data_IF_424956953189
#
_entry.id   IF_424956953189
#
_cell.length_a   1.000
_cell.length_b   1.000
_cell.length_c   1.000
_cell.angle_alpha   90.00
_cell.angle_beta   90.00
_cell.angle_gamma   90.00
#
_symmetry.space_group_name_H-M   'P 1'
#
loop_
_entity.id
_entity.type
_entity.pdbx_description
1 polymer ?
#
# COMPACT_ATOMS: atom_id res chain seq x y z
N UNK A 1 28.66 13.94 -14.07
CA UNK A 1 28.01 12.75 -13.16
C UNK A 1 26.87 13.11 -12.21
N UNK A 2 25.69 12.12 -12.53
CA UNK A 2 24.73 12.78 -11.40
C UNK A 2 24.30 11.13 -10.28
N UNK A 3 25.11 11.66 -9.30
CA UNK A 3 25.45 11.00 -8.12
C UNK A 3 24.21 9.67 -8.09
N UNK A 4 22.86 10.20 -7.97
CA UNK A 4 21.80 9.37 -7.80
C UNK A 4 21.56 8.34 -8.62
N UNK A 5 21.78 9.05 -10.18
CA UNK A 5 21.41 7.73 -11.09
C UNK A 5 22.66 6.61 -11.78
N UNK A 6 24.15 7.61 -11.01
CA UNK A 6 25.11 6.17 -11.80
C UNK A 6 25.81 6.02 -10.44
N UNK A 7 25.27 5.98 -9.64
CA UNK A 7 26.22 5.21 -8.53
C UNK A 7 25.36 4.19 -8.01
N UNK A 8 25.62 3.10 -7.66
CA UNK A 8 25.06 1.78 -6.72
C UNK A 8 25.41 2.23 -5.22
N UNK A 9 24.19 2.29 -4.31
CA UNK A 9 24.57 1.98 -2.85
C UNK A 9 25.61 1.14 -2.41
N UNK A 10 25.84 1.44 -1.19
CA UNK A 10 26.74 0.73 -0.26
C UNK A 10 28.41 0.16 -0.91
N UNK A 11 28.39 0.89 -2.23
CA UNK A 11 29.42 0.94 -3.47
C UNK A 11 30.39 1.70 -3.69
N UNK A 12 31.93 1.38 -3.43
CA UNK A 12 33.54 1.56 -3.24
C UNK A 12 33.55 2.50 -5.00
N UNK A 13 33.35 3.82 -5.00
CA UNK A 13 34.16 4.15 -5.98
C UNK A 13 35.44 4.62 -5.71
N UNK A 14 36.23 5.02 -7.11
CA UNK A 14 37.35 5.55 -6.99
C UNK A 14 37.37 7.04 -8.07
N UNK A 15 37.64 8.10 -7.48
CA UNK A 15 37.89 9.19 -8.96
C UNK A 15 39.39 9.12 -8.96
N UNK A 16 39.99 8.92 -10.11
CA UNK A 16 40.98 9.02 -10.78
C UNK A 16 41.17 10.28 -11.22
N UNK A 17 42.33 11.34 -11.11
CA UNK A 17 42.74 12.03 -11.59
C UNK A 17 44.01 12.42 -12.45
N UNK A 18 43.63 13.05 -13.26
CA UNK A 18 45.08 13.34 -14.43
C UNK A 18 46.18 13.83 -13.59
N UNK A 19 47.57 13.85 -13.51
CA UNK A 19 48.21 15.13 -13.04
C UNK A 19 48.05 16.14 -13.82
N UNK A 20 48.14 17.35 -13.32
CA UNK A 20 47.56 18.72 -13.23
C UNK A 20 45.68 18.97 -13.37
N UNK A 21 45.19 17.66 -13.03
CA UNK A 21 43.52 17.92 -13.12
C UNK A 21 43.18 18.72 -11.86
N UNK A 22 43.79 18.62 -10.83
CA UNK A 22 43.61 19.38 -9.32
C UNK A 22 44.43 20.56 -9.61
N UNK A 23 43.82 22.00 -9.08
CA UNK A 23 44.87 23.05 -9.37
C UNK A 23 43.90 23.55 -7.48
N UNK A 24 44.92 24.34 -6.85
CA UNK A 24 44.80 25.20 -6.08
C UNK A 24 44.34 26.79 -6.06
N UNK A 25 43.53 27.71 -5.11
CA UNK A 25 42.67 28.85 -5.74
C UNK A 25 44.05 29.80 -6.18
N UNK A 26 44.99 29.36 -6.14
CA UNK A 26 46.66 30.07 -6.75
C UNK A 26 46.79 29.39 -8.04
N UNK A 27 45.75 28.91 -8.66
CA UNK A 27 46.03 27.84 -10.05
C UNK A 27 47.39 26.63 -10.11
N UNK A 28 48.22 26.42 -9.34
CA UNK A 28 48.73 25.78 -8.84
C UNK A 28 48.11 23.75 -9.00
N UNK A 29 48.91 23.42 -9.90
CA UNK A 29 48.70 22.21 -10.41
C UNK A 29 49.20 21.25 -9.25
N UNK A 30 48.36 20.11 -9.14
CA UNK A 30 49.17 18.69 -8.46
C UNK A 30 49.24 17.97 -9.60
N UNK A 31 50.73 18.07 -9.21
CA UNK A 31 51.36 16.94 -10.14
C UNK A 31 51.48 15.66 -10.43
N UNK A 32 50.94 15.00 -8.85
CA UNK A 32 51.06 13.69 -8.08
C UNK A 32 49.74 12.84 -8.88
N UNK A 33 49.57 11.74 -9.62
CA UNK A 33 48.43 11.17 -9.93
C UNK A 33 47.71 11.03 -7.82
N UNK A 34 46.55 11.36 -8.26
CA UNK A 34 45.88 11.14 -7.06
C UNK A 34 44.39 10.41 -7.05
N UNK A 35 44.03 9.25 -6.50
CA UNK A 35 43.31 8.47 -6.58
C UNK A 35 42.66 8.63 -5.01
N UNK A 36 41.01 9.25 -5.52
CA UNK A 36 40.43 9.07 -3.98
C UNK A 36 39.24 8.06 -3.99
N UNK A 37 39.23 7.43 -3.25
CA UNK A 37 38.00 6.48 -2.81
C UNK A 37 36.89 7.00 -2.15
N UNK A 38 35.48 6.71 -1.95
CA UNK A 38 34.90 6.83 -1.27
C UNK A 38 33.78 6.23 -1.53
N UNK A 39 32.45 5.91 -0.54
CA UNK A 39 31.42 4.70 -0.57
C UNK A 39 30.31 5.04 -0.59
N UNK A 40 29.74 5.17 -1.76
CA UNK A 40 27.77 5.46 -1.20
C UNK A 40 27.25 5.27 -0.14
N UNK A 41 26.52 5.33 0.56
CA UNK A 41 25.98 5.22 1.60
C UNK A 41 25.22 3.96 0.90
N UNK A 42 25.01 2.90 1.35
CA UNK A 42 24.08 1.28 1.49
C UNK A 42 22.65 1.95 1.17
N UNK A 43 21.78 1.19 0.74
CA UNK A 43 20.21 0.97 0.96
C UNK A 43 20.13 0.73 2.36
N UNK A 44 19.58 1.41 3.14
CA UNK A 44 18.91 0.90 4.89
C UNK A 44 18.18 -0.25 4.22
N UNK A 45 18.15 -1.01 4.90
CA UNK A 45 17.31 -2.11 4.64
C UNK A 45 16.05 -1.69 5.46
N UNK A 46 15.11 -1.82 5.23
CA UNK A 46 13.65 -2.14 6.20
C UNK A 46 13.08 -2.57 6.94
N UNK A 47 13.49 -2.07 8.14
CA UNK A 47 13.16 -2.65 9.88
C UNK A 47 12.00 -2.59 10.16
N UNK A 48 11.79 -3.64 10.62
CA UNK A 48 10.26 -3.63 11.06
C UNK A 48 10.17 -3.24 12.45
N UNK A 49 9.57 -2.23 12.96
CA UNK A 49 10.04 -1.64 14.62
C UNK A 49 8.85 -2.01 15.12
N UNK A 50 8.86 -2.25 16.88
CA UNK A 50 7.72 -2.38 17.43
C UNK A 50 8.02 -1.63 18.65
N UNK A 51 7.66 -0.05 18.66
CA UNK A 51 7.42 1.36 18.82
C UNK A 51 6.14 0.97 20.23
N UNK A 52 6.82 1.25 21.50
CA UNK A 52 5.52 0.95 22.70
C UNK A 52 5.47 2.20 23.45
N UNK A 53 4.88 3.32 23.97
CA UNK A 53 5.17 4.43 24.60
C UNK A 53 4.80 4.13 25.85
N UNK A 54 3.96 5.40 26.75
CA UNK A 54 3.87 5.07 28.36
C UNK A 54 1.92 5.43 28.46
N UNK A 55 2.21 6.01 29.86
CA UNK A 55 1.07 6.33 30.21
C UNK A 55 0.79 8.05 30.43
N UNK A 56 1.70 8.19 29.83
CA UNK A 56 1.88 9.65 29.23
C UNK A 56 1.79 10.31 27.84
N UNK A 57 2.09 11.62 27.74
CA UNK A 57 2.00 12.01 26.04
C UNK A 57 2.83 11.62 25.83
N UNK A 58 3.35 10.74 24.15
CA UNK A 58 4.56 10.45 24.10
C UNK A 58 5.03 10.65 22.54
N UNK A 59 6.01 10.57 21.56
CA UNK A 59 6.12 11.10 20.44
C UNK A 59 6.91 9.78 19.98
N UNK A 60 6.17 9.02 19.14
CA UNK A 60 6.86 7.46 18.43
C UNK A 60 7.09 7.72 16.94
N UNK A 61 8.13 7.70 16.20
CA UNK A 61 8.78 8.10 14.78
C UNK A 61 9.32 6.65 14.70
N UNK A 62 8.22 6.11 13.31
CA UNK A 62 8.99 4.86 12.85
C UNK A 62 10.10 5.28 11.45
N UNK A 63 10.20 4.18 10.93
CA UNK A 63 11.16 4.31 9.63
C UNK A 63 10.48 3.62 8.05
N UNK A 64 12.12 3.51 7.49
CA UNK A 64 10.98 2.84 5.97
C UNK A 64 10.75 1.54 6.52
N UNK A 65 10.12 0.68 7.63
CA UNK A 65 9.69 -0.54 7.18
C UNK A 65 8.27 -1.02 7.85
N UNK A 66 7.79 -1.77 7.95
CA UNK A 66 6.52 -2.13 8.25
C UNK A 66 6.17 -1.94 9.94
N UNK A 67 6.07 -0.90 10.42
CA UNK A 67 5.92 -0.58 11.80
C UNK A 67 5.19 -1.11 12.50
N UNK A 68 5.04 -0.87 13.75
CA UNK A 68 4.10 -1.34 14.75
C UNK A 68 4.06 -0.09 16.19
N UNK A 69 3.25 0.73 16.41
CA UNK A 69 3.07 1.51 17.13
C UNK A 69 2.23 1.57 18.03
N UNK A 70 2.29 1.54 19.38
CA UNK A 70 1.64 1.54 20.21
C UNK A 70 1.55 2.54 21.62
N UNK A 71 0.73 3.82 21.52
CA UNK A 71 0.79 5.01 21.80
C UNK A 71 0.25 4.98 24.09
N UNK A 72 -0.46 3.52 23.95
CA UNK A 72 -0.95 3.26 25.17
C UNK A 72 -1.84 4.59 25.87
N UNK A 73 -1.90 5.13 26.58
CA UNK A 73 -2.39 6.37 27.71
C UNK A 73 -1.58 7.78 27.39
N UNK A 74 -2.76 8.69 27.34
CA UNK A 74 -1.81 9.57 27.48
C UNK A 74 -2.42 10.49 25.73
N UNK A 75 -1.54 11.52 25.37
CA UNK A 75 -2.37 12.39 23.90
C UNK A 75 -0.94 12.13 23.22
N UNK A 76 -0.87 11.07 22.59
CA UNK A 76 0.25 11.33 21.31
C UNK A 76 0.55 11.18 20.10
N UNK A 77 1.97 11.56 20.02
CA UNK A 77 1.83 12.05 18.34
C UNK A 77 2.68 10.72 17.51
N UNK A 78 1.98 9.86 16.72
CA UNK A 78 2.63 8.85 16.10
C UNK A 78 2.99 9.24 14.90
N UNK A 79 4.06 9.13 14.32
CA UNK A 79 4.09 9.25 12.67
C UNK A 79 5.22 7.88 12.23
N UNK A 80 4.45 6.89 10.97
CA UNK A 80 4.98 5.47 11.18
C UNK A 80 5.74 5.88 10.62
N UNK A 81 6.23 6.45 9.33
CA UNK A 81 7.58 7.14 8.67
C UNK A 81 6.83 6.45 6.71
N UNK A 82 7.94 5.61 6.26
CA UNK A 82 7.28 4.96 5.30
C UNK A 82 7.61 3.26 5.44
N UNK A 83 6.56 2.69 4.80
CA UNK A 83 6.11 1.41 4.68
C UNK A 83 4.31 1.08 4.84
N UNK A 84 4.23 0.23 5.38
CA UNK A 84 2.46 -0.06 5.82
C UNK A 84 3.15 0.03 7.28
N UNK A 85 2.07 1.11 8.28
CA UNK A 85 2.25 0.88 9.63
C UNK A 85 1.47 1.01 9.92
N UNK A 86 1.07 0.19 11.57
CA UNK A 86 0.32 -0.30 11.93
C UNK A 86 0.01 0.96 13.90
N UNK A 87 -0.98 1.94 13.58
CA UNK A 87 -1.51 1.80 15.20
C UNK A 87 -2.22 0.89 15.62
N UNK A 88 -1.91 0.88 16.81
CA UNK A 88 -2.48 -0.38 17.85
C UNK A 88 -3.43 0.31 18.46
N UNK A 89 -4.48 -0.38 19.31
CA UNK A 89 -5.48 0.51 19.77
C UNK A 89 -5.91 -0.71 20.84
N UNK A 90 -5.81 -0.58 22.49
CA UNK A 90 -6.14 -1.35 23.21
C UNK A 90 -7.61 -2.09 23.44
N UNK A 91 -8.86 -1.19 22.94
CA UNK A 91 -10.15 -1.53 22.90
C UNK A 91 -10.78 -1.81 21.86
N UNK A 92 -11.99 -1.93 21.09
CA UNK A 92 -12.96 -2.29 20.26
C UNK A 92 -13.03 -1.08 19.31
N UNK A 93 -13.38 -1.28 17.97
CA UNK A 93 -13.12 0.12 17.20
C UNK A 93 -14.67 0.88 17.95
N UNK A 94 -15.69 0.69 18.18
CA UNK A 94 -16.89 0.81 18.37
C UNK A 94 -16.71 2.58 19.86
N UNK A 95 -15.49 2.04 20.52
CA UNK A 95 -15.01 3.22 21.34
C UNK A 95 -14.16 4.33 20.84
N UNK A 96 -13.70 4.13 20.17
CA UNK A 96 -12.64 5.37 19.01
C UNK A 96 -13.37 6.20 18.22
N UNK A 97 -13.55 7.23 17.88
CA UNK A 97 -13.41 8.24 17.04
C UNK A 97 -12.49 8.77 15.74
N UNK A 98 -12.51 8.55 15.04
CA UNK A 98 -11.62 8.66 13.87
C UNK A 98 -11.75 10.09 12.90
N UNK A 99 -11.20 10.99 12.79
CA UNK A 99 -11.41 12.43 12.06
C UNK A 99 -10.10 12.47 11.21
N UNK A 100 -10.32 12.41 9.76
CA UNK A 100 -9.44 12.93 9.00
C UNK A 100 -9.23 14.46 8.70
N UNK A 101 -7.65 14.86 8.63
CA UNK A 101 -7.80 16.07 8.49
C UNK A 101 -6.71 16.38 7.68
N UNK A 102 -6.63 16.16 6.49
CA UNK A 102 -6.07 16.30 5.33
C UNK A 102 -4.79 14.88 5.27
N UNK A 103 -3.30 15.04 5.45
CA UNK A 103 -2.77 13.70 5.63
C UNK A 103 -2.69 13.33 7.24
N UNK A 104 -3.52 13.59 7.72
CA UNK A 104 -3.53 13.43 9.57
C UNK A 104 -4.74 13.01 10.09
N UNK A 105 -4.21 11.47 10.57
CA UNK A 105 -5.72 11.22 11.42
C UNK A 105 -5.59 11.93 12.93
N UNK A 106 -6.71 11.72 13.53
CA UNK A 106 -7.22 11.76 14.84
C UNK A 106 -7.51 10.86 15.52
N UNK A 107 -7.21 9.86 16.24
CA UNK A 107 -7.75 9.15 16.76
C UNK A 107 -8.03 9.27 18.62
N UNK A 108 -9.23 9.43 19.08
CA UNK A 108 -9.69 9.96 20.18
C UNK A 108 -10.54 8.50 20.80
N UNK A 109 -9.87 8.04 22.05
CA UNK A 109 -10.64 7.45 22.98
C UNK A 109 -11.69 7.99 23.79
N UNK A 110 -12.76 7.49 23.47
CA UNK A 110 -14.09 7.95 24.59
C UNK A 110 -14.18 7.63 25.53
N UNK A 111 -13.54 7.04 26.28
CA UNK A 111 -13.37 6.60 27.72
C UNK A 111 -11.57 6.86 28.19
N UNK A 112 -11.04 7.65 27.25
CA UNK A 112 -9.82 7.94 27.78
C UNK A 112 -8.66 7.15 28.53
N UNK A 113 -8.90 5.83 28.22
CA UNK A 113 -7.75 5.15 28.76
C UNK A 113 -6.27 5.17 27.76
N UNK A 114 -6.71 5.64 25.87
CA UNK A 114 -5.88 5.97 25.33
C UNK A 114 -5.51 7.33 24.40
N UNK A 115 -6.49 8.22 25.29
CA UNK A 115 -6.63 9.45 25.15
C UNK A 115 -6.57 10.28 24.05
N UNK A 116 -6.13 10.79 23.31
CA UNK A 116 -6.00 11.19 22.04
C UNK A 116 -5.27 11.55 21.12
N UNK A 117 -4.68 10.92 20.48
CA UNK A 117 -3.38 10.24 19.36
C UNK A 117 -3.69 11.27 17.68
N UNK A 118 -2.40 11.92 17.49
CA UNK A 118 -2.48 12.68 16.31
C UNK A 118 -1.42 11.39 15.68
N UNK A 119 -1.85 10.94 14.03
CA UNK A 119 -1.17 10.07 13.40
C UNK A 119 -0.75 10.58 12.22
N UNK A 120 0.46 10.39 12.19
CA UNK A 120 1.08 10.41 10.13
C UNK A 120 1.59 9.89 10.05
N UNK A 121 1.22 9.55 8.54
CA UNK A 121 2.03 8.20 7.56
C UNK A 121 1.82 6.80 8.99
N UNK A 122 0.50 6.86 8.88
CA UNK A 122 -0.23 5.52 9.08
C UNK A 122 -0.97 4.76 8.16
N UNK A 123 -0.68 3.58 7.40
CA UNK A 123 -1.64 2.77 7.04
C UNK A 123 -2.53 2.27 7.33
N UNK A 124 -2.50 1.80 8.61
CA UNK A 124 -3.34 0.88 9.42
C UNK A 124 -3.71 1.22 11.13
N UNK A 125 -5.04 1.13 10.67
CA UNK A 125 -5.44 1.07 12.08
C UNK A 125 -6.15 -0.26 12.81
N UNK A 126 -5.57 -1.10 13.93
CA UNK A 126 -5.63 -2.27 14.55
C UNK A 126 -6.26 -1.82 15.91
N UNK A 127 -7.68 -2.55 15.83
CA UNK A 127 -8.58 -2.31 17.41
C UNK A 127 -8.41 -3.74 17.81
N UNK A 128 -8.80 -4.22 18.86
CA UNK A 128 -8.91 -5.39 18.92
C UNK A 128 -10.06 -6.35 18.42
N UNK A 129 -11.09 -5.98 17.65
CA UNK A 129 -12.20 -6.86 17.35
C UNK A 129 -11.95 -6.40 15.62
N UNK A 130 -11.16 -5.76 14.80
CA UNK A 130 -10.93 -5.32 13.48
C UNK A 130 -9.69 -4.08 13.31
N UNK A 131 -9.89 -4.53 11.53
CA UNK A 131 -8.98 -2.88 11.51
C UNK A 131 -9.63 -2.17 10.43
N UNK A 132 -8.71 -0.79 10.01
CA UNK A 132 -9.17 -0.47 9.40
C UNK A 132 -7.67 0.25 8.49
N UNK A 133 -8.05 0.20 7.24
CA UNK A 133 -6.79 0.63 5.93
C UNK A 133 -6.95 2.06 5.42
N UNK A 134 -6.30 2.87 5.46
CA UNK A 134 -6.05 4.15 4.52
C UNK A 134 -5.45 4.38 3.39
N UNK A 135 -4.53 3.23 3.08
CA UNK A 135 -3.33 3.10 1.85
C UNK A 135 -4.44 3.42 0.60
N UNK A 136 -5.25 3.77 0.15
CA UNK A 136 -5.82 3.87 -0.68
C UNK A 136 -5.54 4.47 -2.43
N UNK A 137 -4.25 4.94 -2.08
CA UNK A 137 -3.06 4.95 -3.22
C UNK A 137 -2.27 3.41 -3.31
N UNK A 138 -2.93 2.73 -2.67
CA UNK A 138 -1.80 1.60 -2.13
C UNK A 138 -1.96 0.42 -2.32
N UNK A 139 -2.06 -0.73 -0.99
CA UNK A 139 -2.88 -1.91 -0.80
C UNK A 139 -4.41 -2.00 -0.97
N UNK A 140 -4.61 -1.31 0.33
CA UNK A 140 -6.24 -1.14 0.78
C UNK A 140 -6.86 -0.55 -0.68
N UNK A 141 -6.35 0.49 -1.58
CA UNK A 141 -7.28 0.91 -2.73
C UNK A 141 -7.19 -0.49 -3.58
N UNK A 142 -5.87 -0.98 -3.72
CA UNK A 142 -6.14 -2.43 -4.75
C UNK A 142 -7.01 -3.28 -4.09
N UNK A 143 -7.01 -3.79 -3.17
CA UNK A 143 -7.98 -4.66 -2.38
C UNK A 143 -9.32 -4.41 -2.79
N UNK A 144 -9.64 -3.00 -2.27
CA UNK A 144 -11.62 -2.33 -2.68
C UNK A 144 -11.29 -2.78 -4.19
N UNK A 145 -10.64 -1.75 -5.21
CA UNK A 145 -10.50 -2.27 -6.51
C UNK A 145 -10.95 -3.43 -6.74
N UNK A 146 -10.18 -4.54 -7.37
CA UNK A 146 -10.53 -5.75 -7.48
C UNK A 146 -11.37 -6.12 -6.88
N UNK A 147 -11.82 -6.21 -5.23
CA UNK A 147 -12.80 -6.58 -5.30
C UNK A 147 -14.35 -6.18 -5.71
N UNK A 148 -14.54 -4.94 -5.70
CA UNK A 148 -15.17 -4.39 -6.22
C UNK A 148 -15.88 -4.64 -8.31
N UNK A 149 -14.70 -4.97 -8.99
CA UNK A 149 -14.75 -5.42 -9.76
C UNK A 149 -15.26 -6.46 -10.11
N UNK A 150 -14.28 -7.93 -9.46
CA UNK A 150 -14.64 -9.29 -9.04
C UNK A 150 -15.32 -10.13 -8.29
N UNK A 151 -15.83 -9.59 -7.25
CA UNK A 151 -16.90 -9.79 -6.36
C UNK A 151 -18.25 -8.97 -6.28
N UNK A 152 -18.16 -7.81 -7.23
CA UNK A 152 -19.05 -6.92 -7.17
C UNK A 152 -18.95 -5.79 -5.74
N UNK A 153 -19.37 -4.91 -6.25
CA UNK A 153 -19.04 -3.50 -5.33
C UNK A 153 -19.58 -3.40 -3.75
N UNK A 154 -20.50 -4.37 -3.83
CA UNK A 154 -21.10 -4.95 -2.13
C UNK A 154 -19.55 -6.02 -1.27
N UNK A 155 -18.72 -6.44 -2.57
CA UNK A 155 -17.63 -7.31 -1.44
C UNK A 155 -16.80 -6.40 -0.72
N UNK A 156 -17.04 -4.72 -1.27
CA UNK A 156 -15.81 -4.03 -0.53
C UNK A 156 -16.46 -3.70 1.39
N UNK A 157 -17.77 -4.10 1.37
CA UNK A 157 -17.84 -3.96 2.66
C UNK A 157 -17.75 -5.17 3.37
N UNK A 158 -17.72 -6.39 2.51
CA UNK A 158 -17.05 -7.36 3.51
C UNK A 158 -16.05 -7.36 3.78
N UNK A 159 -15.81 -7.26 5.13
CA UNK A 159 -14.32 -7.46 6.00
C UNK A 159 -13.64 -8.77 6.18
N UNK A 160 -14.48 -9.59 5.88
CA UNK A 160 -13.46 -10.97 5.68
C UNK A 160 -12.71 -11.08 4.78
N UNK A 161 -13.43 -10.70 3.53
CA UNK A 161 -12.54 -10.76 2.33
C UNK A 161 -11.57 -9.36 2.18
N UNK A 162 -11.80 -8.12 2.41
CA UNK A 162 -11.12 -7.39 2.65
C UNK A 162 -10.00 -7.76 3.29
N UNK A 163 -10.08 -7.83 4.78
CA UNK A 163 -9.05 -8.68 5.61
C UNK A 163 -8.27 -9.75 4.55
N UNK A 164 -8.99 -10.24 4.16
CA UNK A 164 -7.42 -11.55 3.48
C UNK A 164 -6.98 -10.39 1.97
N UNK A 165 -7.52 -10.30 1.28
CA UNK A 165 -7.04 -9.23 0.38
C UNK A 165 -5.56 -8.39 0.72
N UNK A 166 -5.83 -7.48 1.92
CA UNK A 166 -5.06 -7.01 2.71
C UNK A 166 -4.09 -7.65 3.02
N UNK A 167 -4.32 -9.01 3.28
CA UNK A 167 -3.30 -10.17 4.42
C UNK A 167 -2.29 -10.31 2.79
N UNK A 168 -2.79 -10.65 1.86
CA UNK A 168 -2.33 -11.21 0.63
C UNK A 168 -1.34 -9.73 0.30
N UNK A 169 -2.04 -8.59 -0.14
CA UNK A 169 -1.27 -7.59 -0.88
C UNK A 169 -0.12 -7.04 0.27
N UNK A 170 -0.11 -6.95 1.17
CA UNK A 170 0.73 -6.83 2.59
C UNK A 170 1.51 -7.42 2.53
N UNK A 171 1.63 -9.00 2.61
CA UNK A 171 2.56 -9.85 1.86
C UNK A 171 3.16 -10.21 0.50
N UNK A 172 2.91 -8.70 -0.10
CA UNK A 172 3.36 -8.68 -1.48
C UNK A 172 3.08 -9.71 -3.03
N UNK A 173 1.82 -9.85 -2.34
CA UNK A 173 1.10 -10.67 -3.89
C UNK A 173 1.05 -9.55 -4.36
N UNK A 174 0.75 -9.87 -5.57
CA UNK A 174 0.49 -8.65 -7.21
C UNK A 174 -0.69 -8.66 -7.02
N UNK A 175 -1.29 -7.40 -7.60
CA UNK A 175 -2.39 -7.22 -7.99
C UNK A 175 -3.17 -8.05 -8.98
N UNK A 176 -2.18 -8.31 -9.92
CA UNK A 176 -2.61 -9.55 -10.77
C UNK A 176 -3.31 -10.80 -10.34
N UNK A 177 -2.06 -11.38 -9.20
CA UNK A 177 -2.45 -12.48 -8.85
C UNK A 177 -3.61 -12.24 -7.28
N UNK A 178 -3.91 -11.20 -7.18
CA UNK A 178 -5.30 -11.21 -6.16
C UNK A 178 -6.16 -11.14 -7.00
N UNK A 179 -6.43 -10.34 -8.23
CA UNK A 179 -7.52 -10.76 -8.94
C UNK A 179 -7.59 -12.10 -9.50
N UNK A 180 -6.69 -12.73 -9.82
CA UNK A 180 -6.64 -14.04 -9.85
C UNK A 180 -7.25 -15.23 -9.40
N UNK A 181 -6.84 -14.98 -7.58
CA UNK A 181 -7.35 -15.34 -6.91
C UNK A 181 -8.76 -15.21 -6.32
N UNK A 182 -9.42 -14.05 -6.68
CA UNK A 182 -10.33 -13.48 -6.49
C UNK A 182 -11.73 -14.06 -7.51
N UNK A 183 -11.06 -14.31 -8.94
CA UNK A 183 -11.62 -14.99 -10.11
C UNK A 183 -11.94 -16.87 -9.51
N UNK A 184 -10.75 -17.42 -9.13
CA UNK A 184 -10.70 -18.55 -8.66
C UNK A 184 -11.96 -19.05 -7.65
N UNK A 185 -12.14 -17.91 -6.66
CA UNK A 185 -13.19 -17.98 -5.97
C UNK A 185 -14.27 -17.86 -6.13
N UNK A 186 -15.04 -17.03 -7.59
CA UNK A 186 -15.96 -16.65 -7.58
C UNK A 186 -16.51 -17.66 -8.86
N UNK A 187 -15.55 -18.07 -9.08
CA UNK A 187 -15.75 -19.29 -10.68
C UNK A 187 -15.28 -20.22 -10.74
N UNK A 188 -14.66 -20.87 -9.80
CA UNK A 188 -13.81 -22.28 -9.76
C UNK A 188 -12.32 -21.76 -10.51
N UNK A 189 -11.57 -23.06 -10.09
CA UNK A 189 -10.20 -22.68 -11.06
C UNK A 189 -10.19 -23.33 -12.12
N UNK A 190 -11.33 -23.43 -13.23
CA UNK A 190 -11.26 -23.86 -14.20
C UNK A 190 -12.41 -23.38 -15.05
N UNK A 191 -12.59 -21.80 -14.88
CA UNK A 191 -13.64 -21.18 -15.45
C UNK A 191 -13.52 -20.97 -17.11
N UNK A 192 -14.43 -20.67 -18.30
CA UNK A 192 -14.28 -20.46 -19.18
C UNK A 192 -13.99 -18.85 -19.68
N UNK A 193 -13.24 -18.22 -20.38
CA UNK A 193 -13.15 -17.17 -20.78
C UNK A 193 -14.31 -16.64 -20.91
N UNK A 194 -15.50 -16.59 -21.12
CA UNK A 194 -16.70 -16.41 -21.54
C UNK A 194 -17.09 -15.97 -20.16
N UNK A 195 -17.25 -16.95 -19.41
CA UNK A 195 -17.85 -16.89 -17.64
C UNK A 195 -16.86 -15.65 -16.98
N UNK A 196 -15.72 -15.62 -17.21
CA UNK A 196 -14.81 -14.48 -16.78
C UNK A 196 -15.24 -13.07 -16.85
N UNK A 197 -15.04 -13.22 -18.20
CA UNK A 197 -15.91 -11.49 -18.60
C UNK A 197 -17.11 -11.16 -18.66
N UNK A 198 -17.85 -12.36 -18.76
CA UNK A 198 -19.59 -12.19 -18.05
C UNK A 198 -19.64 -11.49 -16.56
N UNK A 199 -19.07 -12.39 -16.09
CA UNK A 199 -18.65 -11.93 -14.27
C UNK A 199 -18.20 -10.06 -14.28
N UNK A 200 -17.30 -10.20 -14.66
CA UNK A 200 -16.72 -8.87 -15.07
C UNK A 200 -17.55 -7.74 -15.45
N UNK A 201 -18.01 -7.60 -16.69
CA UNK A 201 -18.88 -6.99 -16.72
C UNK A 201 -20.56 -6.82 -16.23
N UNK A 202 -21.02 -8.28 -15.42
CA UNK A 202 -21.91 -7.65 -14.50
C UNK A 202 -21.47 -7.06 -13.39
N UNK A 203 -20.37 -7.03 -12.71
CA UNK A 203 -20.21 -6.45 -11.73
C UNK A 203 -19.93 -5.13 -12.08
N UNK A 204 -18.94 -4.76 -12.96
CA UNK A 204 -18.61 -3.39 -13.21
C UNK A 204 -19.19 -2.32 -14.23
N UNK A 205 -20.55 -3.18 -15.03
CA UNK A 205 -21.11 -2.39 -16.12
C UNK A 205 -22.71 -2.50 -15.60
N UNK A 206 -22.87 -3.41 -14.54
CA UNK A 206 -24.15 -3.38 -14.20
C UNK A 206 -24.99 -4.30 -15.28
N UNK A 207 -24.53 -5.04 -16.44
CA UNK A 207 -25.25 -5.62 -17.61
C UNK A 207 -24.12 -6.69 -18.15
N UNK A 208 -24.92 -7.58 -18.85
CA UNK A 208 -23.98 -8.58 -19.63
C UNK A 208 -23.37 -8.05 -20.71
N UNK A 209 -22.13 -8.13 -21.53
CA UNK A 209 -21.09 -7.53 -22.25
C UNK A 209 -22.04 -7.46 -23.93
N UNK A 210 -22.02 -6.82 -24.77
CA UNK A 210 -22.17 -7.18 -26.01
C UNK A 210 -21.51 -8.60 -26.85
N UNK A 211 -22.21 -8.91 -27.75
CA UNK A 211 -21.60 -9.62 -28.37
C UNK A 211 -20.04 -9.04 -28.97
N UNK A 212 -20.24 -8.09 -28.92
CA UNK A 212 -18.18 -7.82 -29.92
C UNK A 212 -17.34 -7.61 -28.51
N UNK A 213 -17.89 -7.12 -27.71
CA UNK A 213 -17.18 -6.60 -26.01
C UNK A 213 -16.54 -8.52 -25.59
N UNK A 214 -17.73 -9.50 -25.35
CA UNK A 214 -17.67 -10.76 -25.33
C UNK A 214 -16.63 -11.39 -26.10
N UNK A 215 -16.40 -11.10 -27.68
CA UNK A 215 -15.80 -11.90 -28.44
C UNK A 215 -14.46 -11.62 -28.40
N UNK A 216 -14.29 -10.03 -27.96
CA UNK A 216 -13.22 -9.88 -28.03
C UNK A 216 -12.17 -10.58 -27.21
N UNK A 217 -12.64 -9.72 -25.31
CA UNK A 217 -12.14 -10.34 -24.57
C UNK A 217 -11.74 -11.59 -24.47
N UNK A 218 -13.21 -12.34 -24.41
CA UNK A 218 -12.88 -13.97 -24.49
C UNK A 218 -12.21 -14.42 -25.49
N UNK A 219 -11.86 -13.87 -26.49
CA UNK A 219 -10.98 -14.26 -27.21
C UNK A 219 -9.31 -14.05 -27.30
N UNK A 220 -9.15 -12.83 -26.71
CA UNK A 220 -8.00 -12.32 -25.89
C UNK A 220 -7.21 -13.64 -24.38
N UNK A 221 -8.02 -13.75 -23.99
CA UNK A 221 -8.30 -14.78 -22.73
C UNK A 221 -7.73 -16.15 -23.43
N UNK A 222 -8.23 -16.64 -24.41
CA UNK A 222 -8.49 -18.29 -24.83
C UNK A 222 -6.96 -18.17 -25.86
N UNK A 223 -6.26 -16.75 -26.11
CA UNK A 223 -5.20 -17.02 -27.17
C UNK A 223 -3.84 -16.76 -26.01
N UNK A 224 -3.78 -16.42 -24.88
CA UNK A 224 -3.41 -15.78 -23.84
C UNK A 224 -2.86 -14.72 -24.17
N UNK A 225 -3.55 -13.81 -24.85
CA UNK A 225 -3.11 -12.36 -25.24
C UNK A 225 -3.02 -11.24 -23.35
N UNK A 226 -3.85 -12.16 -23.01
CA UNK A 226 -4.67 -11.39 -21.83
C UNK A 226 -4.70 -12.43 -20.92
N UNK A 227 -4.18 -12.03 -19.54
CA UNK A 227 -4.67 -13.03 -18.84
C UNK A 227 -6.08 -13.36 -17.51
N UNK A 228 -6.65 -13.47 -17.31
CA UNK A 228 -7.70 -13.34 -16.75
C UNK A 228 -7.67 -12.44 -15.03
N UNK A 229 -6.78 -12.41 -14.90
CA UNK A 229 -6.11 -12.06 -13.36
C UNK A 229 -6.16 -9.95 -13.86
N UNK A 230 -5.03 -10.06 -15.53
CA UNK A 230 -4.84 -8.77 -16.04
C UNK A 230 -6.29 -8.44 -16.76
N UNK A 231 -7.13 -8.80 -17.10
CA UNK A 231 -8.30 -8.21 -17.45
C UNK A 231 -9.17 -7.83 -16.29
N UNK A 232 -9.26 -8.60 -14.76
CA UNK A 232 -9.53 -8.48 -13.44
C UNK A 232 -8.73 -6.50 -13.13
N UNK A 233 -7.72 -7.06 -13.78
CA UNK A 233 -6.81 -5.65 -13.07
C UNK A 233 -7.56 -4.24 -14.09
N UNK A 234 -7.52 -4.69 -14.98
CA UNK A 234 -7.78 -3.55 -15.77
C UNK A 234 -9.46 -2.94 -15.98
N UNK A 235 -10.38 -3.97 -15.48
CA UNK A 235 -11.88 -3.35 -14.82
C UNK A 235 -11.46 -2.91 -13.95
N UNK A 236 -11.04 -3.18 -12.58
CA UNK A 236 -11.16 -2.86 -11.48
C UNK A 236 -10.23 -1.24 -11.92
N UNK A 237 -9.87 -0.45 -12.25
CA UNK A 237 -9.30 0.66 -12.48
C UNK A 237 -10.55 1.87 -13.14
N UNK A 238 -11.53 0.87 -13.84
CA UNK A 238 -12.45 1.53 -14.63
C UNK A 238 -12.66 2.68 -14.16
N UNK A 239 -13.34 4.03 -13.96
CA UNK A 239 -14.23 4.94 -13.91
C UNK A 239 -15.78 4.64 -12.92
N UNK A 240 -16.57 3.52 -13.69
CA UNK A 240 -17.23 3.05 -13.40
C UNK A 240 -17.50 2.21 -11.73
N UNK A 241 -15.93 1.11 -11.89
CA UNK A 241 -15.93 0.94 -10.80
C UNK A 241 -15.66 1.13 -9.40
N UNK A 242 -14.38 2.49 -9.99
CA UNK A 242 -14.05 3.53 -8.93
C UNK A 242 -15.39 4.40 -8.48
N UNK A 243 -16.30 4.60 -9.43
CA UNK A 243 -17.84 5.07 -9.17
C UNK A 243 -18.41 4.15 -7.88
N UNK A 244 -18.76 2.53 -8.61
CA UNK A 244 -19.59 1.76 -8.11
C UNK A 244 -19.09 1.57 -6.16
N UNK A 245 -17.60 1.97 -6.33
CA UNK A 245 -16.71 1.32 -4.55
C UNK A 245 -17.17 2.31 -4.21
N UNK A 246 -17.51 3.76 -4.51
CA UNK A 246 -17.44 5.11 -3.90
C UNK A 246 -15.64 4.77 -3.26
N UNK A 247 -15.12 5.15 -4.14
CA UNK A 247 -13.50 4.94 -3.66
C UNK A 247 -13.13 6.53 -2.92
N UNK A 248 -13.85 7.44 -3.49
CA UNK A 248 -13.73 9.13 -2.55
C UNK A 248 -14.60 8.62 -1.46
N UNK A 249 -15.27 8.29 -0.82
CA UNK A 249 -15.82 8.03 0.24
C UNK A 249 -15.21 7.08 1.61
N UNK A 250 -14.56 6.06 0.68
CA UNK A 250 -13.44 5.03 0.91
C UNK A 250 -12.26 6.01 1.49
N UNK A 251 -11.74 7.01 0.99
CA UNK A 251 -10.60 7.77 1.16
C UNK A 251 -10.98 8.51 2.44
N UNK A 252 -12.30 9.35 2.67
CA UNK A 252 -12.74 9.26 4.27
C UNK A 252 -12.75 8.93 5.21
N UNK A 253 -13.10 7.43 5.07
CA UNK A 253 -13.74 6.49 6.32
C UNK A 253 -12.41 5.56 6.11
N UNK A 254 -11.88 5.31 5.47
CA UNK A 254 -10.74 3.80 5.19
C UNK A 254 -11.72 3.26 4.62
N UNK A 255 -11.14 1.36 4.39
CA UNK A 255 -11.62 0.16 4.42
C UNK A 255 -11.34 -0.77 5.70
N UNK A 256 -12.37 -1.16 6.38
CA UNK A 256 -12.71 -1.53 6.86
C UNK A 256 -12.77 -3.18 7.29
N UNK A 257 -12.08 -3.74 8.20
CA UNK A 257 -11.44 -4.93 7.90
C UNK A 257 -11.35 -6.15 8.99
N UNK A 258 -11.74 -7.76 8.58
CA UNK A 258 -11.49 -8.58 9.67
C UNK A 258 -9.83 -8.73 10.06
N UNK A 259 -9.31 -8.75 11.10
CA UNK A 259 -8.08 -9.49 11.76
C UNK A 259 -8.34 -10.93 11.61
N UNK A 260 -7.26 -10.97 10.27
CA UNK A 260 -6.53 -12.15 9.77
C UNK A 260 -5.40 -12.96 10.86
N UNK A 261 -6.15 -14.34 11.64
CA UNK A 261 -4.93 -14.86 12.85
C UNK A 261 -3.81 -15.41 12.32
#
# INVERSE_FOLDING_TARGET
MNPTANLSPGTQYQLSFGSGAIVDTSGNALTAQSAYTFTTAGTATPVNLQLQGTSGNDTLTGQSGADTLTGLGGNDTLDGGAGIDTAVYSAARSRYQITHNGNQLTVQDTAGTDGTDQLSNIERLKFQDQGIAFDLDGNAGTAAKILGAIAGAAAVQNKEYVGIALNLLDQGTSAEQLATAALNVMLGNNATSTRVVELIFQNVVGSAPDANSLALYSGMLDRGELSAGQLGVLASNTDLNLQHIDIVGLAQTGLDYLLIG
#
